data_IF_611220908490
#
_entry.id   IF_611220908490
#
_cell.length_a   1.000
_cell.length_b   1.000
_cell.length_c   1.000
_cell.angle_alpha   90.00
_cell.angle_beta   90.00
_cell.angle_gamma   90.00
#
_symmetry.space_group_name_H-M   'P 1'
#
loop_
_entity.id
_entity.type
_entity.pdbx_description
1 polymer ?
#
# COMPACT_ATOMS: atom_id res chain seq x y z
N UNK A 1 -7.39 50.89 -38.87
CA UNK A 1 -7.22 49.07 -39.18
C UNK A 1 -6.04 48.79 -37.84
N UNK A 2 -5.30 49.56 -37.61
CA UNK A 2 -4.72 49.41 -36.15
C UNK A 2 -5.23 48.88 -34.44
N UNK A 3 -6.05 49.10 -34.06
CA UNK A 3 -6.95 49.72 -33.21
C UNK A 3 -7.80 48.23 -32.90
N UNK A 4 -8.13 47.38 -33.84
CA UNK A 4 -8.47 46.19 -34.00
C UNK A 4 -7.91 44.91 -33.62
N UNK A 5 -6.90 44.94 -34.52
CA UNK A 5 -5.31 44.76 -33.60
C UNK A 5 -5.18 43.97 -33.24
N UNK A 6 -4.88 45.33 -32.03
CA UNK A 6 -4.87 45.09 -30.27
C UNK A 6 -5.76 44.80 -29.74
N UNK A 7 -7.09 44.70 -29.83
CA UNK A 7 -7.79 43.90 -29.74
C UNK A 7 -7.94 42.51 -29.85
N UNK A 8 -7.83 41.79 -31.00
CA UNK A 8 -7.35 40.56 -31.10
C UNK A 8 -5.80 39.43 -29.91
N UNK A 9 -5.16 40.99 -30.13
CA UNK A 9 -4.31 40.49 -29.18
C UNK A 9 -4.13 39.71 -27.94
N UNK A 10 -4.99 40.94 -27.45
CA UNK A 10 -5.40 40.80 -25.52
C UNK A 10 -6.39 39.88 -25.23
N UNK A 11 -7.48 39.45 -26.53
CA UNK A 11 -7.98 38.07 -26.04
C UNK A 11 -7.51 36.92 -25.93
N UNK A 12 -6.00 36.78 -26.67
CA UNK A 12 -5.19 35.56 -27.14
C UNK A 12 -4.60 35.41 -25.83
N UNK A 13 -4.22 36.23 -25.30
CA UNK A 13 -2.96 35.93 -24.16
C UNK A 13 -4.33 35.79 -22.70
N UNK A 14 -5.46 35.98 -22.69
CA UNK A 14 -6.10 35.34 -21.08
C UNK A 14 -6.56 33.62 -21.23
N UNK A 15 -6.23 33.32 -22.66
CA UNK A 15 -7.14 31.70 -22.36
C UNK A 15 -5.82 30.85 -21.85
N UNK A 16 -4.52 31.10 -21.65
CA UNK A 16 -3.17 30.32 -21.39
C UNK A 16 -3.18 30.36 -19.98
N UNK A 17 -4.39 30.14 -18.88
CA UNK A 17 -3.99 30.10 -17.54
C UNK A 17 -5.17 28.85 -17.26
N UNK A 18 -5.19 27.79 -17.85
CA UNK A 18 -5.40 26.38 -17.38
C UNK A 18 -3.97 26.04 -16.96
N UNK A 19 -4.05 26.15 -15.77
CA UNK A 19 -2.97 25.58 -14.57
C UNK A 19 -2.53 24.52 -14.45
N UNK A 20 -1.66 23.72 -14.94
CA UNK A 20 -1.75 22.38 -14.55
C UNK A 20 -1.29 22.16 -13.17
N UNK A 21 -2.72 21.93 -12.76
CA UNK A 21 -3.34 21.33 -11.28
C UNK A 21 -2.10 19.84 -10.85
N UNK A 22 -1.15 20.54 -10.12
CA UNK A 22 0.15 19.57 -9.83
C UNK A 22 -0.66 18.99 -8.55
N UNK A 23 -1.54 17.67 -9.43
CA UNK A 23 -2.43 16.50 -8.00
C UNK A 23 -1.86 15.97 -7.08
N UNK A 24 -0.90 16.30 -6.30
CA UNK A 24 -0.54 15.72 -5.49
C UNK A 24 -1.70 14.92 -4.83
N UNK A 25 -1.73 13.59 -5.02
CA UNK A 25 -2.76 13.03 -4.30
C UNK A 25 -3.12 13.44 -3.17
N UNK A 26 -3.81 13.75 -2.60
CA UNK A 26 -3.81 14.00 -1.24
C UNK A 26 -5.02 13.05 -0.53
N UNK A 27 -4.59 11.79 0.12
CA UNK A 27 -5.72 10.87 0.67
C UNK A 27 -6.51 11.43 1.28
N UNK A 28 -6.44 13.05 1.20
CA UNK A 28 -8.07 13.96 2.59
C UNK A 28 -8.78 13.55 1.70
N UNK A 29 -8.79 13.39 0.47
CA UNK A 29 -9.85 13.91 -0.64
C UNK A 29 -11.09 12.90 -0.93
N UNK A 30 -9.89 11.33 -1.21
CA UNK A 30 -11.21 10.03 -1.48
C UNK A 30 -12.51 10.26 -0.96
N UNK A 31 -13.09 10.08 -2.17
CA UNK A 31 -14.48 9.50 -1.62
C UNK A 31 -14.86 8.15 -1.18
N UNK A 32 -16.15 8.00 -0.02
CA UNK A 32 -15.87 6.48 0.72
C UNK A 32 -15.76 5.56 -0.43
N UNK A 33 -16.60 5.36 -1.55
CA UNK A 33 -16.52 4.36 -2.68
C UNK A 33 -15.19 4.05 -2.73
N UNK A 34 -14.17 5.32 -2.69
CA UNK A 34 -12.78 4.80 -3.64
C UNK A 34 -12.05 4.10 -1.99
N UNK A 35 -12.43 4.81 -0.69
CA UNK A 35 -11.67 4.00 0.63
C UNK A 35 -12.20 2.82 0.41
N UNK A 36 -13.81 2.00 0.35
CA UNK A 36 -14.03 1.20 0.29
C UNK A 36 -13.43 0.26 -0.70
N UNK A 37 -12.85 0.24 -1.88
CA UNK A 37 -12.30 -0.09 -3.00
C UNK A 37 -10.66 -0.76 -2.93
N UNK A 38 -10.46 0.73 -2.01
CA UNK A 38 -9.24 0.84 -1.17
C UNK A 38 -8.48 -0.30 -0.45
N UNK A 39 -9.48 -0.51 0.52
CA UNK A 39 -9.59 -1.41 1.85
C UNK A 39 -9.70 -3.00 1.33
N UNK A 40 -11.00 -3.15 0.00
CA UNK A 40 -11.35 -4.15 -0.13
C UNK A 40 -10.29 -4.62 -1.59
N UNK A 41 -8.88 -4.39 -1.80
CA UNK A 41 -7.99 -4.94 -2.58
C UNK A 41 -7.73 -5.86 -2.08
N UNK A 42 -7.54 -7.12 -3.19
CA UNK A 42 -6.81 -8.12 -2.33
C UNK A 42 -5.25 -8.05 -3.43
N UNK A 43 -4.63 -7.16 -3.93
CA UNK A 43 -3.63 -7.14 -4.76
C UNK A 43 -3.49 -7.53 -6.10
N UNK A 44 -2.54 -7.72 -6.60
CA UNK A 44 -2.07 -8.29 -8.10
C UNK A 44 -0.70 -9.44 -7.27
N UNK A 45 -1.52 -10.81 -7.34
CA UNK A 45 -1.10 -12.35 -7.23
C UNK A 45 -1.93 -13.35 -7.64
N UNK A 46 -1.15 -14.38 -6.83
CA UNK A 46 -1.61 -15.41 -7.07
C UNK A 46 -2.99 -16.13 -5.73
N UNK A 47 -2.74 -15.49 -4.79
CA UNK A 47 -3.72 -15.51 -3.40
C UNK A 47 -5.19 -14.50 -4.06
N UNK A 48 -6.08 -14.99 -4.16
CA UNK A 48 -7.44 -14.64 -4.49
C UNK A 48 -8.40 -15.19 -3.42
N UNK A 49 -7.97 -15.81 -2.84
CA UNK A 49 -9.07 -16.57 -1.31
C UNK A 49 -8.54 -17.34 -0.34
N UNK A 50 -8.32 -16.59 0.65
CA UNK A 50 -7.69 -16.83 1.49
C UNK A 50 -8.12 -18.02 3.03
N UNK A 51 -8.53 -18.34 3.37
CA UNK A 51 -9.16 -19.06 4.29
C UNK A 51 -8.03 -18.53 5.66
N UNK A 52 -8.77 -18.12 6.77
CA UNK A 52 -8.09 -17.76 7.93
C UNK A 52 -8.50 -18.67 9.03
N UNK A 53 -7.56 -19.39 9.50
CA UNK A 53 -7.98 -19.72 11.04
C UNK A 53 -8.23 -18.92 11.85
N UNK A 54 -9.57 -19.71 12.80
CA UNK A 54 -10.12 -18.94 14.29
C UNK A 54 -10.56 -20.24 15.18
N UNK A 55 -9.41 -20.22 16.37
CA UNK A 55 -8.73 -20.03 16.45
C UNK A 55 -7.25 -19.34 15.65
N UNK A 56 -6.36 -18.20 15.70
CA UNK A 56 -5.41 -18.20 15.41
C UNK A 56 -4.57 -19.76 15.39
N UNK A 57 -3.88 -19.71 14.37
CA UNK A 57 -2.30 -21.23 14.66
C UNK A 57 -1.37 -20.59 15.28
N UNK A 58 -1.21 -20.64 16.85
CA UNK A 58 0.48 -20.56 17.13
C UNK A 58 1.18 -21.10 17.03
N UNK A 59 0.88 -22.35 16.39
CA UNK A 59 2.63 -22.79 15.67
C UNK A 59 3.32 -22.07 14.11
N UNK A 60 2.32 -21.45 13.42
CA UNK A 60 2.70 -20.47 12.30
C UNK A 60 2.56 -19.00 12.84
N UNK A 61 1.59 -18.73 13.73
CA UNK A 61 2.54 -17.46 14.54
C UNK A 61 4.00 -17.27 14.40
N UNK A 62 4.32 -18.46 15.75
CA UNK A 62 5.62 -18.97 15.97
C UNK A 62 6.95 -18.77 14.91
N UNK A 63 6.57 -19.50 13.55
CA UNK A 63 7.03 -19.29 12.41
C UNK A 63 7.14 -17.98 12.16
N UNK A 64 5.78 -17.03 11.96
CA UNK A 64 6.22 -16.06 11.27
C UNK A 64 6.68 -14.58 12.00
N UNK A 65 6.89 -14.59 13.03
CA UNK A 65 7.69 -14.53 14.46
C UNK A 65 9.40 -14.42 14.14
N UNK A 66 9.89 -15.60 13.64
CA UNK A 66 11.07 -15.82 13.10
C UNK A 66 11.47 -15.32 11.89
N UNK A 67 10.68 -15.13 11.04
CA UNK A 67 10.67 -14.71 9.48
C UNK A 67 10.98 -13.34 9.88
N UNK A 68 9.77 -12.49 10.25
CA UNK A 68 9.47 -11.56 11.12
C UNK A 68 10.95 -10.79 11.82
N UNK A 69 11.79 -11.85 12.92
CA UNK A 69 12.96 -10.77 12.94
C UNK A 69 14.14 -11.47 12.55
N UNK A 70 14.43 -12.06 10.96
CA UNK A 70 14.89 -12.66 10.35
C UNK A 70 14.80 -11.48 8.72
N UNK A 71 14.33 -11.39 8.74
CA UNK A 71 13.70 -10.47 7.27
C UNK A 71 13.08 -9.11 7.21
N UNK A 72 12.36 -8.45 8.29
CA UNK A 72 11.29 -7.55 8.39
C UNK A 72 11.82 -6.58 9.34
N UNK A 73 12.64 -7.12 10.59
CA UNK A 73 12.36 -5.98 11.84
C UNK A 73 13.37 -5.32 11.61
N UNK A 74 14.24 -5.23 10.76
CA UNK A 74 15.50 -3.45 10.21
C UNK A 74 14.74 -2.54 9.80
N UNK A 75 13.26 -2.92 8.84
CA UNK A 75 12.84 -2.21 8.62
C UNK A 75 11.21 -1.58 8.59
N UNK A 76 10.79 -2.59 9.33
CA UNK A 76 9.27 -2.43 9.42
C UNK A 76 8.94 -2.06 11.29
N UNK A 77 8.85 -1.86 12.23
CA UNK A 77 8.23 -2.16 13.28
C UNK A 77 6.73 -2.66 13.72
N UNK A 78 6.77 -3.38 15.17
CA UNK A 78 5.61 -3.83 14.95
C UNK A 78 4.02 -2.80 15.99
N UNK A 79 4.96 -2.03 15.95
CA UNK A 79 4.06 -0.54 16.46
C UNK A 79 3.72 0.23 15.08
N UNK A 80 2.67 1.13 15.19
CA UNK A 80 2.32 2.02 13.74
C UNK A 80 3.62 3.26 13.80
N UNK A 81 4.53 2.92 13.90
CA UNK A 81 5.76 3.85 14.00
C UNK A 81 6.25 3.30 12.49
N UNK A 82 7.05 4.20 11.87
CA UNK A 82 7.51 4.43 10.64
C UNK A 82 9.29 4.24 11.14
N UNK A 83 10.10 3.04 10.63
CA UNK A 83 10.89 3.08 10.51
C UNK A 83 11.88 3.43 9.15
N UNK A 84 12.00 2.37 8.35
CA UNK A 84 12.22 2.79 6.74
C UNK A 84 10.87 2.19 6.04
N UNK A 85 10.12 1.52 6.28
CA UNK A 85 8.99 1.29 5.65
C UNK A 85 7.90 1.39 7.20
N UNK A 86 6.52 1.06 6.54
CA UNK A 86 5.34 1.64 7.68
C UNK A 86 5.35 0.53 8.78
N UNK A 87 4.71 0.94 10.11
CA UNK A 87 4.53 -0.19 11.18
C UNK A 87 3.77 -1.09 10.79
N UNK A 88 3.76 -2.09 11.09
CA UNK A 88 2.68 -3.36 11.07
C UNK A 88 1.68 -3.26 11.84
N UNK A 89 1.43 -2.41 13.17
CA UNK A 89 0.07 -2.26 13.68
C UNK A 89 -0.99 -2.07 13.07
N UNK A 90 -1.71 -2.78 12.99
CA UNK A 90 -3.41 -2.49 12.38
C UNK A 90 -3.18 -2.86 11.27
N UNK A 91 -2.64 -3.46 10.75
CA UNK A 91 -2.18 -3.72 9.09
C UNK A 91 -3.01 -5.13 8.86
N UNK A 92 -3.50 -5.99 9.31
CA UNK A 92 -4.66 -6.76 9.36
C UNK A 92 -6.17 -6.32 9.34
N UNK A 93 -6.12 -5.13 9.86
CA UNK A 93 -7.49 -3.97 9.52
C UNK A 93 -7.73 -3.41 8.56
N UNK A 94 -6.18 -2.70 7.72
CA UNK A 94 -6.38 -1.81 6.42
C UNK A 94 -6.27 -2.74 5.54
N UNK A 95 -6.07 -4.46 5.38
CA UNK A 95 -5.43 -4.72 4.27
C UNK A 95 -6.26 -6.15 4.46
N UNK A 96 -6.21 -6.69 3.21
CA UNK A 96 -7.17 -8.31 2.89
C UNK A 96 -5.79 -8.95 3.02
N UNK A 97 -6.58 -9.82 3.55
CA UNK A 97 -5.43 -11.24 4.00
C UNK A 97 -4.46 -11.47 2.60
N UNK A 98 -5.21 -11.68 1.20
CA UNK A 98 -4.78 -11.53 -0.07
C UNK A 98 -3.92 -10.54 -0.42
N UNK A 99 -4.23 -9.66 -0.04
CA UNK A 99 -3.43 -7.89 -0.19
C UNK A 99 -2.00 -8.24 0.36
N UNK A 100 -1.93 -8.87 1.53
CA UNK A 100 -0.92 -8.59 2.36
C UNK A 100 -0.13 -10.09 1.95
N UNK A 101 -0.72 -11.17 1.80
CA UNK A 101 0.37 -12.15 1.12
C UNK A 101 0.82 -11.89 -0.50
N UNK A 102 0.20 -11.70 -1.20
CA UNK A 102 -0.02 -10.99 -2.80
C UNK A 102 1.41 -9.94 -2.62
N UNK A 103 1.35 -9.00 -1.35
CA UNK A 103 2.25 -8.13 -1.48
C UNK A 103 4.06 -8.80 -1.10
N UNK A 104 3.95 -9.19 -0.20
CA UNK A 104 5.26 -10.17 0.81
C UNK A 104 5.94 -11.27 -0.69
N UNK A 105 5.15 -12.07 -1.53
CA UNK A 105 5.48 -12.76 -2.02
C UNK A 105 5.70 -12.36 -3.63
N UNK A 106 5.14 -11.21 -4.07
CA UNK A 106 4.90 -10.15 -5.32
C UNK A 106 5.49 -9.30 -5.31
N UNK A 107 6.57 -8.27 -4.43
CA UNK A 107 6.67 -7.43 -3.78
C UNK A 107 7.20 -6.25 -5.23
N UNK A 108 7.77 -6.82 -6.29
CA UNK A 108 7.72 -5.97 -7.18
C UNK A 108 6.36 -5.07 -8.34
N UNK A 109 5.92 -6.53 -8.82
CA UNK A 109 4.61 -6.52 -9.27
C UNK A 109 3.43 -5.36 -8.11
N UNK A 110 3.39 -5.55 -7.13
CA UNK A 110 2.45 -4.87 -6.10
C UNK A 110 2.92 -3.76 -6.54
N UNK A 111 4.11 -2.98 -6.25
CA UNK A 111 4.90 -1.89 -6.26
C UNK A 111 4.73 -1.08 -7.46
N UNK A 112 5.14 -1.88 -8.57
CA UNK A 112 4.50 -1.35 -10.45
C UNK A 112 3.28 -1.17 -10.20
N UNK A 113 2.44 -2.39 -9.63
CA UNK A 113 1.23 -1.94 -10.70
C UNK A 113 -0.14 -2.09 -9.94
N UNK A 114 -0.19 -2.16 -8.42
CA UNK A 114 -1.55 -2.06 -7.32
C UNK A 114 -0.85 -0.75 -7.20
N UNK A 115 -2.41 0.12 -7.02
CA UNK A 115 -2.66 1.39 -6.74
C UNK A 115 -2.22 1.97 -5.39
N UNK A 116 -2.87 0.87 -4.51
CA UNK A 116 -2.43 0.92 -2.74
C UNK A 116 -1.44 0.81 -2.43
N UNK A 117 -0.16 0.02 -3.10
CA UNK A 117 1.12 -0.35 -2.78
C UNK A 117 2.09 1.18 -3.41
N UNK A 118 1.50 1.82 -4.71
CA UNK A 118 2.28 2.88 -5.22
C UNK A 118 1.64 3.90 -4.27
N UNK A 119 1.06 3.94 -3.66
CA UNK A 119 0.41 5.52 -2.37
C UNK A 119 1.15 5.16 -1.02
N UNK A 120 1.44 3.75 -1.09
CA UNK A 120 2.50 3.53 0.16
C UNK A 120 4.34 3.96 -0.44
N UNK A 121 4.89 3.70 -1.32
CA UNK A 121 6.27 4.38 -1.58
C UNK A 121 5.98 6.29 -1.91
N UNK A 122 4.89 7.08 -1.72
CA UNK A 122 5.02 8.44 -1.30
C UNK A 122 5.18 8.16 0.60
N UNK A 123 5.26 7.86 0.99
CA UNK A 123 5.68 7.89 2.32
C UNK A 123 6.57 6.90 2.84
N UNK A 124 7.42 6.54 1.93
CA UNK A 124 8.37 5.15 2.24
C UNK A 124 9.85 6.14 1.84
N UNK A 125 10.66 5.86 2.75
CA UNK A 125 12.47 6.16 2.42
C UNK A 125 12.91 5.80 1.25
N UNK A 126 12.22 3.92 0.89
CA UNK A 126 13.04 3.13 -0.14
C UNK A 126 12.35 1.95 -0.88
N UNK A 127 12.10 1.81 -1.43
CA UNK A 127 11.57 0.64 -2.39
C UNK A 127 11.98 -0.57 -1.53
N UNK A 128 10.71 -1.35 -1.19
CA UNK A 128 10.72 -2.72 -0.52
C UNK A 128 11.65 -3.55 -1.28
N UNK A 129 12.61 -3.86 -0.78
CA UNK A 129 13.30 -5.09 -1.56
C UNK A 129 12.33 -6.28 -1.39
N UNK A 130 12.56 -7.10 -2.80
CA UNK A 130 11.50 -8.02 -2.58
C UNK A 130 11.84 -9.53 -1.75
N UNK A 131 11.26 -10.38 -0.17
CA UNK A 131 11.98 -11.14 0.61
C UNK A 131 12.16 -12.37 0.24
N UNK A 132 11.73 -12.96 -1.16
CA UNK A 132 11.62 -14.27 -1.83
C UNK A 132 10.73 -15.09 -0.53
N UNK A 133 9.59 -14.71 0.05
CA UNK A 133 8.96 -15.49 0.95
C UNK A 133 8.26 -16.88 -0.20
N UNK A 134 8.14 -17.96 0.36
CA UNK A 134 7.39 -18.98 0.24
C UNK A 134 6.11 -18.53 0.23
N UNK A 135 5.32 -19.68 -0.04
CA UNK A 135 3.81 -19.45 -0.19
C UNK A 135 3.75 -19.74 1.67
N UNK A 136 4.03 -20.58 1.92
CA UNK A 136 3.86 -21.36 3.72
C UNK A 136 4.54 -19.95 4.67
N UNK A 137 5.77 -19.35 3.96
CA UNK A 137 6.38 -18.17 4.86
C UNK A 137 5.02 -16.89 4.80
N UNK A 138 4.74 -16.92 3.86
CA UNK A 138 4.09 -15.79 3.82
C UNK A 138 2.22 -15.63 4.41
N UNK A 139 1.89 -17.27 4.78
CA UNK A 139 1.22 -17.50 5.48
C UNK A 139 1.21 -17.61 6.92
N UNK A 140 2.85 -17.78 7.35
CA UNK A 140 3.52 -17.58 8.53
C UNK A 140 3.02 -16.20 9.27
N UNK A 141 3.79 -15.15 8.02
CA UNK A 141 3.45 -14.14 8.15
C UNK A 141 2.37 -13.60 8.27
N UNK A 142 1.47 -13.57 7.64
CA UNK A 142 0.25 -13.67 7.92
C UNK A 142 -0.10 -13.75 9.18
N UNK A 143 -0.68 -14.53 9.58
CA UNK A 143 -0.82 -15.04 10.80
C UNK A 143 0.09 -14.54 12.39
N UNK A 144 1.09 -14.25 11.97
CA UNK A 144 1.76 -13.73 13.23
C UNK A 144 1.64 -12.07 13.17
N UNK A 145 1.00 -11.32 11.84
CA UNK A 145 0.64 -9.91 11.60
C UNK A 145 -0.89 -9.71 12.29
N UNK A 146 -1.65 -10.54 11.90
CA UNK A 146 -2.95 -10.75 12.59
C UNK A 146 -2.70 -11.32 14.35
N UNK A 147 -1.63 -12.02 14.63
CA UNK A 147 -1.73 -11.88 16.54
C UNK A 147 -1.05 -10.38 16.93
N UNK A 148 -0.27 -10.03 16.36
CA UNK A 148 0.28 -8.47 16.55
C UNK A 148 -1.04 -7.60 16.44
N UNK A 149 -1.74 -7.42 15.84
CA UNK A 149 -2.86 -7.04 15.74
C UNK A 149 -4.45 -7.50 16.97
N UNK A 150 -3.88 -8.39 17.67
CA UNK A 150 -4.60 -8.55 18.49
C UNK A 150 -6.06 -10.04 18.02
N UNK A 151 -6.07 -10.28 16.52
CA UNK A 151 -6.56 -11.23 16.03
C UNK A 151 -6.80 -12.88 16.85
N UNK A 152 -8.11 -12.94 16.63
CA UNK A 152 -8.47 -14.44 17.06
C UNK A 152 -8.82 -15.36 15.86
#
# INVERSE_FOLDING_TARGET
>A
MQRNLLFAITMCILYIIVGCNNSKTDTSNLTQAQKDSIANSKGIGKFTDVKLNHPLDEALVEKGKSIYSAKCIACHKLTNEKLVGPGFSGLSDKRQPEWIMNFITNTNVMLDSDLVAQQLMVVCVSRMPNQNLTDNEARNMLEFIRKNDNKN
#
